data_IF_134422273945
#
_entry.id   IF_134422273945
#
_cell.length_a   1.000
_cell.length_b   1.000
_cell.length_c   1.000
_cell.angle_alpha   90.00
_cell.angle_beta   90.00
_cell.angle_gamma   90.00
#
_symmetry.space_group_name_H-M   'P 1'
#
loop_
_entity.id
_entity.type
_entity.pdbx_description
1 polymer ?
#
# COMPACT_ATOMS: atom_id res chain seq x y z
N UNK A 1 8.84 6.72 16.74
CA UNK A 1 9.68 5.44 17.08
C UNK A 1 9.03 4.64 16.17
N UNK A 2 10.16 3.88 15.23
CA UNK A 2 9.48 2.67 14.12
C UNK A 2 9.14 1.44 14.53
N UNK A 3 8.33 1.14 14.49
CA UNK A 3 7.53 -0.04 14.99
C UNK A 3 8.01 -1.26 14.12
N UNK A 4 9.36 -1.80 14.32
CA UNK A 4 9.63 -2.86 13.49
C UNK A 4 8.68 -3.84 13.73
N UNK A 5 7.94 -4.35 12.44
CA UNK A 5 7.04 -5.10 12.10
C UNK A 5 7.36 -6.42 12.82
N UNK A 6 6.41 -6.99 13.72
CA UNK A 6 6.48 -8.83 14.09
C UNK A 6 6.75 -9.72 12.80
N UNK A 7 7.72 -10.88 13.52
CA UNK A 7 7.70 -11.44 12.55
C UNK A 7 6.77 -12.31 11.40
N UNK A 8 5.25 -12.57 12.43
CA UNK A 8 4.40 -12.72 11.86
C UNK A 8 3.39 -11.49 10.77
N UNK A 9 3.41 -10.26 11.36
CA UNK A 9 3.44 -9.20 10.56
C UNK A 9 4.32 -9.28 9.32
N UNK A 10 5.22 -9.34 9.23
CA UNK A 10 6.12 -9.58 8.10
C UNK A 10 5.91 -10.56 7.40
N UNK A 11 5.18 -11.61 7.21
CA UNK A 11 5.24 -12.88 6.84
C UNK A 11 3.50 -12.23 5.97
N UNK A 12 2.82 -11.82 6.97
CA UNK A 12 1.52 -11.61 6.69
C UNK A 12 1.51 -10.37 5.24
N UNK A 13 2.65 -9.68 5.49
CA UNK A 13 2.82 -8.36 4.16
C UNK A 13 3.54 -9.32 3.13
N UNK A 14 3.95 -10.36 3.30
CA UNK A 14 4.90 -10.84 1.91
C UNK A 14 3.98 -11.32 1.04
N UNK A 15 2.99 -11.93 2.02
CA UNK A 15 1.33 -12.52 1.32
C UNK A 15 0.43 -11.84 1.32
N UNK A 16 0.60 -10.16 1.08
CA UNK A 16 -0.15 -9.21 1.34
C UNK A 16 -1.10 -8.84 -0.25
N UNK A 17 -1.85 -8.89 -0.82
CA UNK A 17 -2.47 -8.56 -1.90
C UNK A 17 -2.93 -7.32 -2.23
N UNK A 18 -3.29 -6.34 -3.13
CA UNK A 18 -4.14 -5.22 -3.09
C UNK A 18 -5.26 -5.67 -4.05
N UNK A 19 -6.20 -4.98 -3.47
CA UNK A 19 -8.00 -5.24 -4.13
C UNK A 19 -8.13 -4.26 -4.73
N UNK A 20 -8.38 -4.69 -6.14
CA UNK A 20 -7.90 -3.40 -7.62
C UNK A 20 -9.16 -3.28 -7.59
N UNK A 21 -10.28 -3.47 -7.30
CA UNK A 21 -11.86 -2.94 -7.09
C UNK A 21 -11.91 -1.59 -6.17
N UNK A 22 -10.69 -1.28 -5.28
CA UNK A 22 -10.70 -0.30 -4.42
C UNK A 22 -9.51 0.49 -4.43
N UNK A 23 -8.89 0.52 -5.38
CA UNK A 23 -7.66 1.19 -6.25
C UNK A 23 -8.00 2.60 -7.28
N UNK A 24 -7.67 3.19 -7.23
CA UNK A 24 -8.27 4.51 -7.83
C UNK A 24 -7.41 4.97 -8.55
N UNK A 25 -7.46 4.51 -9.76
CA UNK A 25 -7.03 4.69 -10.99
C UNK A 25 -7.14 6.21 -11.89
N UNK A 26 -6.60 7.14 -12.24
CA UNK A 26 -6.67 8.16 -12.83
C UNK A 26 -5.55 7.52 -14.56
N UNK A 27 -5.70 8.96 -15.32
CA UNK A 27 -4.60 9.32 -16.36
C UNK A 27 -3.09 8.86 -15.84
N UNK A 28 -2.77 9.64 -14.78
CA UNK A 28 -1.09 10.07 -14.66
C UNK A 28 -0.87 9.74 -13.26
N UNK A 29 -1.88 8.79 -12.17
CA UNK A 29 -1.73 8.44 -10.82
C UNK A 29 -2.42 7.67 -10.40
N UNK A 30 -1.92 6.61 -8.95
CA UNK A 30 -2.77 5.41 -9.24
C UNK A 30 -2.52 5.67 -7.49
N UNK A 31 -3.82 5.76 -6.53
CA UNK A 31 -3.87 6.07 -5.06
C UNK A 31 -4.62 4.40 -4.74
N UNK A 32 -3.21 3.67 -3.59
CA UNK A 32 -3.86 2.56 -3.01
C UNK A 32 -4.08 3.05 -1.78
N UNK A 33 -5.09 2.69 -1.52
CA UNK A 33 -5.90 3.08 0.36
C UNK A 33 -5.32 1.81 1.03
N UNK A 34 -5.78 2.25 1.93
CA UNK A 34 -5.08 1.12 3.03
C UNK A 34 -5.99 0.32 3.21
N UNK A 35 -7.17 0.50 2.74
CA UNK A 35 -8.48 -0.47 3.22
C UNK A 35 -8.33 -1.81 2.05
N UNK A 36 -7.47 -1.11 0.75
CA UNK A 36 -7.14 -1.84 -0.38
C UNK A 36 -6.30 -3.30 -0.18
N UNK A 37 -5.82 -3.00 0.81
CA UNK A 37 -4.63 -3.73 1.25
C UNK A 37 -5.09 -5.42 1.96
N UNK A 38 -5.13 -6.31 1.35
CA UNK A 38 -5.58 -7.71 2.06
C UNK A 38 -4.42 -8.66 2.42
N UNK A 39 -4.23 -8.77 3.78
CA UNK A 39 -3.19 -9.69 4.27
C UNK A 39 -4.04 -10.34 5.73
N UNK A 40 -3.14 -11.79 5.71
CA UNK A 40 -3.61 -12.81 6.58
C UNK A 40 -3.50 -12.11 8.32
N UNK A 41 -3.06 -10.74 8.52
CA UNK A 41 -2.78 -10.00 9.57
C UNK A 41 -3.22 -8.72 9.82
N UNK A 42 -4.30 -8.47 10.73
CA UNK A 42 -4.84 -7.11 10.69
C UNK A 42 -3.89 -5.83 11.20
N UNK A 43 -3.87 -4.96 10.13
CA UNK A 43 -3.03 -3.59 10.98
C UNK A 43 -3.95 -2.42 10.69
N UNK A 44 -3.00 -1.84 12.01
CA UNK A 44 -3.89 -0.44 12.31
C UNK A 44 -3.40 0.53 10.83
N UNK A 45 -4.36 1.74 10.88
CA UNK A 45 -3.87 3.03 9.74
C UNK A 45 -2.36 3.56 10.29
N UNK A 46 -1.67 3.45 11.56
CA UNK A 46 -0.86 3.99 11.56
C UNK A 46 0.75 3.12 10.82
N UNK A 47 0.32 1.68 11.15
CA UNK A 47 1.08 0.78 10.47
C UNK A 47 1.13 0.15 8.92
N UNK A 48 0.31 0.75 8.15
CA UNK A 48 0.01 0.42 6.71
C UNK A 48 -0.12 2.26 6.51
N UNK A 49 -0.01 2.54 5.00
CA UNK A 49 -0.23 3.83 4.71
C UNK A 49 -0.67 4.16 3.05
N UNK A 50 -1.62 4.92 3.03
CA UNK A 50 -2.04 5.17 2.01
C UNK A 50 -0.70 5.23 0.73
N UNK A 51 -0.59 5.04 -0.09
CA UNK A 51 0.24 4.65 -1.10
C UNK A 51 -0.08 5.57 -2.05
N UNK A 52 0.33 6.63 -2.91
CA UNK A 52 0.22 6.78 -4.26
C UNK A 52 1.26 7.38 -5.33
N UNK A 53 1.16 6.45 -6.30
CA UNK A 53 2.01 6.71 -7.69
C UNK A 53 1.81 7.13 -9.08
N UNK A 54 2.70 8.33 -9.20
CA UNK A 54 2.62 8.99 -10.55
C UNK A 54 3.14 8.19 -11.30
N UNK A 55 2.79 8.89 -12.31
CA UNK A 55 3.09 8.98 -14.23
C UNK A 55 3.72 10.28 -14.41
N UNK A 56 5.22 9.91 -14.25
CA UNK A 56 5.85 10.87 -14.76
C UNK A 56 7.44 10.70 -15.50
N UNK A 57 7.32 11.45 -17.23
CA UNK A 57 8.24 10.80 -17.88
C UNK A 57 8.41 8.76 -18.43
N UNK A 58 7.02 8.22 -18.27
CA UNK A 58 7.12 7.19 -18.61
C UNK A 58 7.10 6.45 -17.91
N UNK A 59 7.61 6.56 -16.13
CA UNK A 59 8.15 5.85 -15.09
C UNK A 59 6.77 6.39 -14.31
N UNK A 60 6.54 4.89 -13.28
CA UNK A 60 5.86 5.36 -12.27
C UNK A 60 6.72 5.35 -11.19
N UNK A 61 6.62 6.51 -10.32
CA UNK A 61 7.12 6.57 -8.78
C UNK A 61 6.15 7.18 -8.03
N UNK A 62 6.72 6.75 -6.71
CA UNK A 62 6.20 6.74 -5.23
C UNK A 62 5.85 7.64 -4.76
N UNK A 63 5.16 9.37 -4.85
CA UNK A 63 5.33 10.41 -4.72
C UNK A 63 4.70 10.51 -3.38
N UNK A 64 3.77 9.75 -2.80
CA UNK A 64 3.54 9.73 -1.56
C UNK A 64 3.22 8.39 -0.58
N UNK A 65 3.30 8.17 0.52
CA UNK A 65 3.27 7.51 1.92
C UNK A 65 2.44 8.09 3.12
#
# INVERSE_FOLDING_TARGET
>A
MFQLYSPAEKKALQGATVARSRVTEDSTSVTIPVDAVKADATFIESELREATMELRDGKWLLVRW
#
